data_IF_765095929430
#
_entry.id   IF_765095929430
#
_cell.length_a   1.000
_cell.length_b   1.000
_cell.length_c   1.000
_cell.angle_alpha   90.00
_cell.angle_beta   90.00
_cell.angle_gamma   90.00
#
_symmetry.space_group_name_H-M   'P 1'
#
loop_
_entity.id
_entity.type
_entity.pdbx_description
1 polymer ?
#
# COMPACT_ATOMS: atom_id res chain seq x y z
N UNK A 1 -19.63 8.47 -11.21
CA UNK A 1 -18.13 8.41 -10.80
C UNK A 1 -17.36 7.16 -11.64
N UNK A 2 -16.74 7.24 -12.16
CA UNK A 2 -15.74 6.52 -12.96
C UNK A 2 -14.51 5.57 -11.89
N UNK A 3 -14.88 4.44 -11.82
CA UNK A 3 -13.78 3.67 -11.02
C UNK A 3 -12.71 3.85 -11.37
N UNK A 4 -11.38 3.89 -10.51
CA UNK A 4 -9.84 3.80 -10.92
C UNK A 4 -9.24 2.98 -10.32
N UNK A 5 -9.53 2.19 -11.25
CA UNK A 5 -8.72 0.83 -10.91
C UNK A 5 -7.11 0.92 -10.85
N UNK A 6 -6.27 1.34 -11.38
CA UNK A 6 -4.90 1.72 -11.28
C UNK A 6 -4.63 2.13 -10.53
N UNK A 7 -5.62 2.92 -9.24
CA UNK A 7 -5.03 3.49 -8.11
C UNK A 7 -4.52 2.02 -7.34
N UNK A 8 -4.87 0.57 -7.57
CA UNK A 8 -4.82 -0.56 -7.24
C UNK A 8 -3.38 -0.98 -7.29
N UNK A 9 -2.35 -0.49 -8.25
CA UNK A 9 -1.49 -0.74 -9.08
C UNK A 9 -0.11 -0.27 -8.01
N UNK A 10 -0.29 1.26 -7.17
CA UNK A 10 0.18 1.75 -6.36
C UNK A 10 1.71 0.70 -6.06
N UNK A 11 2.83 0.73 -5.73
CA UNK A 11 3.84 0.23 -5.29
C UNK A 11 3.43 0.82 -3.95
N UNK A 12 4.17 -0.26 -2.50
CA UNK A 12 4.00 0.31 -1.64
C UNK A 12 5.42 1.47 -1.21
N UNK A 13 5.50 2.27 -0.29
CA UNK A 13 5.80 3.00 0.23
C UNK A 13 7.47 2.79 -0.29
N UNK A 14 8.64 3.10 -1.09
CA UNK A 14 9.87 2.70 -0.83
C UNK A 14 10.67 3.38 0.91
N UNK A 15 11.12 1.84 1.15
CA UNK A 15 11.85 2.00 2.64
C UNK A 15 12.61 3.22 3.68
N UNK A 16 13.05 4.22 2.73
CA UNK A 16 13.63 4.97 3.14
C UNK A 16 12.47 6.41 3.66
N UNK A 17 11.61 6.16 2.99
CA UNK A 17 10.56 7.11 3.36
C UNK A 17 9.48 6.73 4.16
N UNK A 18 9.69 5.26 4.74
CA UNK A 18 8.81 4.89 5.69
C UNK A 18 8.87 5.97 6.91
N UNK A 19 7.48 5.92 7.40
CA UNK A 19 7.51 7.01 8.43
C UNK A 19 7.45 8.41 7.91
N UNK A 20 7.32 9.16 7.31
CA UNK A 20 7.17 10.13 6.49
C UNK A 20 5.71 10.34 5.69
N UNK A 21 4.76 10.35 6.84
CA UNK A 21 3.38 10.39 6.25
C UNK A 21 2.98 11.58 6.03
N UNK A 22 2.18 12.39 5.45
CA UNK A 22 1.41 13.59 5.80
C UNK A 22 0.77 14.35 6.57
N UNK A 23 -0.04 13.26 6.87
CA UNK A 23 -0.50 14.07 8.52
C UNK A 23 0.73 13.72 9.84
N UNK A 24 1.38 13.10 9.80
CA UNK A 24 2.60 13.52 10.53
C UNK A 24 3.19 14.97 10.56
N UNK A 25 3.41 15.69 9.55
CA UNK A 25 4.18 16.59 8.92
C UNK A 25 3.46 17.84 8.66
N UNK A 26 1.98 17.54 8.11
CA UNK A 26 1.35 18.33 8.16
C UNK A 26 0.23 19.01 9.33
N UNK A 27 0.23 17.56 10.15
CA UNK A 27 -0.76 17.63 11.48
C UNK A 27 -2.21 16.94 11.45
N UNK A 28 -3.07 16.83 12.04
CA UNK A 28 -4.29 16.08 12.24
C UNK A 28 -5.35 17.02 11.99
N UNK A 29 -5.14 18.49 11.84
CA UNK A 29 -6.37 18.92 11.60
C UNK A 29 -6.56 19.35 9.81
N UNK A 30 -5.44 19.72 9.10
CA UNK A 30 -5.18 19.27 7.55
C UNK A 30 -5.65 17.99 7.51
N UNK A 31 -5.21 16.74 7.87
CA UNK A 31 -5.71 15.57 7.33
C UNK A 31 -6.76 15.09 7.65
N UNK A 32 -7.75 15.83 8.48
CA UNK A 32 -8.53 15.60 8.90
C UNK A 32 -9.86 16.46 8.10
N UNK A 33 -9.69 17.76 6.78
CA UNK A 33 -10.17 18.18 6.09
C UNK A 33 -9.94 17.36 5.16
N UNK A 34 -8.78 17.36 4.35
CA UNK A 34 -8.39 16.59 3.35
C UNK A 34 -9.01 15.04 3.12
N UNK A 35 -9.09 14.16 4.11
CA UNK A 35 -10.04 12.73 3.65
C UNK A 35 -11.31 13.25 3.76
N UNK A 36 -11.90 14.28 4.46
CA UNK A 36 -13.08 14.38 4.28
C UNK A 36 -14.07 15.04 2.94
N UNK A 37 -12.97 15.94 2.27
CA UNK A 37 -12.92 16.49 0.94
C UNK A 37 -12.93 15.04 0.30
N UNK A 38 -12.10 13.98 0.22
CA UNK A 38 -11.82 12.79 -0.68
C UNK A 38 -13.03 11.90 -0.43
N UNK A 39 -13.82 11.99 0.95
CA UNK A 39 -14.87 11.06 0.57
C UNK A 39 -16.18 11.41 0.38
N UNK A 40 -15.88 12.99 0.00
CA UNK A 40 -17.07 14.03 -0.34
C UNK A 40 -17.10 14.15 -1.84
N UNK A 41 -15.76 14.10 -2.38
CA UNK A 41 -15.73 14.30 -4.00
C UNK A 41 -15.85 13.02 -4.93
N UNK A 42 -16.51 11.65 -4.67
CA UNK A 42 -16.88 11.27 -5.47
C UNK A 42 -18.18 9.97 -4.37
N UNK A 43 -18.78 11.20 -4.09
CA UNK A 43 -20.15 10.61 -3.13
C UNK A 43 -20.02 9.31 -2.48
N UNK A 44 -19.07 9.12 -1.55
CA UNK A 44 -18.58 8.06 -0.48
C UNK A 44 -18.80 7.02 -1.41
N UNK A 45 -17.74 6.98 -2.81
CA UNK A 45 -17.87 5.49 -3.17
C UNK A 45 -15.90 5.27 -3.43
N UNK A 46 -16.13 4.18 -2.92
CA UNK A 46 -14.43 3.81 -3.13
C UNK A 46 -13.88 4.27 -4.53
N UNK A 47 -12.61 5.02 -4.51
CA UNK A 47 -12.17 5.74 -5.75
C UNK A 47 -11.80 4.84 -6.78
N UNK A 48 -10.99 3.69 -6.17
CA UNK A 48 -10.60 2.40 -6.89
C UNK A 48 -11.56 1.07 -7.68
N UNK A 49 -12.85 1.17 -6.83
CA UNK A 49 -13.95 -0.21 -7.09
C UNK A 49 -15.15 0.36 -7.43
N UNK A 50 -15.37 1.60 -7.23
CA UNK A 50 -16.63 1.96 -6.96
C UNK A 50 -17.54 1.77 -5.89
N UNK A 51 -17.63 0.52 -4.70
CA UNK A 51 -18.03 0.29 -4.00
C UNK A 51 -18.43 1.40 -3.11
N UNK A 52 -20.08 1.27 -2.84
CA UNK A 52 -20.14 3.20 -1.64
C UNK A 52 -20.13 2.37 -0.05
N UNK A 53 -19.58 3.68 1.06
CA UNK A 53 -19.39 3.08 1.95
C UNK A 53 -20.29 2.12 2.43
N UNK A 54 -21.72 2.35 2.54
CA UNK A 54 -22.72 1.64 3.17
C UNK A 54 -22.39 0.03 2.61
N UNK A 55 -21.95 -0.56 1.60
CA UNK A 55 -21.60 -1.55 0.92
C UNK A 55 -20.53 -2.10 0.99
N UNK A 56 -19.13 -1.14 1.57
CA UNK A 56 -18.08 -1.83 1.83
C UNK A 56 -17.86 -3.03 2.45
N UNK A 57 -17.20 -4.15 2.30
CA UNK A 57 -17.19 -5.17 3.22
C UNK A 57 -16.35 -5.06 4.57
N UNK A 58 -16.20 -5.40 5.50
CA UNK A 58 -15.43 -5.01 6.81
C UNK A 58 -16.19 -3.64 7.74
N UNK A 59 -15.58 -2.74 7.07
CA UNK A 59 -16.41 -1.54 7.53
C UNK A 59 -17.54 -0.82 6.60
N UNK A 60 -17.90 -0.29 6.99
CA UNK A 60 -19.27 0.86 6.54
C UNK A 60 -18.59 2.26 6.30
N UNK A 61 -17.45 2.22 6.06
CA UNK A 61 -16.63 3.81 5.93
C UNK A 61 -15.48 3.65 5.01
N UNK A 62 -15.05 4.68 4.26
CA UNK A 62 -13.96 4.76 4.23
C UNK A 62 -12.92 5.46 4.36
N UNK A 63 -11.78 4.78 3.56
CA UNK A 63 -10.31 4.84 4.50
C UNK A 63 -9.42 5.95 3.46
N UNK A 64 -8.87 6.81 3.87
CA UNK A 64 -8.23 7.75 3.14
C UNK A 64 -6.85 7.15 2.91
N UNK A 65 -6.36 7.28 1.57
CA UNK A 65 -4.84 7.23 1.76
C UNK A 65 -3.95 8.23 0.69
N UNK A 66 -2.89 8.10 0.82
CA UNK A 66 -2.44 9.08 0.08
C UNK A 66 -1.33 8.67 -1.48
N UNK A 67 -2.15 9.05 -2.39
CA UNK A 67 -1.72 8.90 -3.65
C UNK A 67 -0.09 9.14 -3.76
N UNK A 68 0.90 8.85 -5.02
CA UNK A 68 2.49 9.16 -4.57
C UNK A 68 2.29 8.81 -6.00
N UNK A 69 3.42 10.12 -7.13
CA UNK A 69 4.41 9.56 -7.88
C UNK A 69 5.39 9.24 -7.75
N UNK A 70 6.89 8.28 -7.72
CA UNK A 70 7.74 7.92 -7.32
C UNK A 70 8.72 8.23 -8.95
N UNK A 71 9.98 8.68 -8.42
CA UNK A 71 10.67 8.38 -9.15
C UNK A 71 12.04 7.79 -8.04
N UNK A 72 12.45 6.81 -9.09
CA UNK A 72 13.06 5.61 -8.34
C UNK A 72 14.78 5.79 -8.58
N UNK A 73 14.59 6.62 -9.94
CA UNK A 73 16.02 6.73 -10.01
C UNK A 73 16.85 8.09 -8.95
N UNK A 74 15.46 9.35 -9.15
CA UNK A 74 16.38 10.33 -8.44
C UNK A 74 15.93 10.33 -7.47
N UNK A 75 15.33 9.14 -6.71
CA UNK A 75 14.57 8.79 -5.08
C UNK A 75 13.95 9.97 -4.64
N UNK A 76 13.43 10.00 -5.50
CA UNK A 76 11.69 11.23 -4.68
C UNK A 76 10.83 10.76 -4.76
N UNK A 77 9.61 10.74 -4.10
CA UNK A 77 8.16 10.87 -4.12
C UNK A 77 7.65 12.32 -3.90
N UNK A 78 6.41 12.29 -4.48
CA UNK A 78 5.29 13.42 -4.58
C UNK A 78 4.67 13.00 -4.09
N UNK A 79 3.28 13.69 -3.06
CA UNK A 79 2.09 12.78 -2.53
C UNK A 79 1.03 14.18 -3.74
N UNK A 80 0.34 13.41 -4.73
CA UNK A 80 -0.71 13.69 -5.97
C UNK A 80 -1.84 14.10 -5.56
N UNK A 81 -2.02 13.34 -4.12
CA UNK A 81 -3.57 13.56 -4.09
C UNK A 81 -3.97 12.95 -2.88
N UNK A 82 -5.38 12.73 -2.14
CA UNK A 82 -5.83 11.96 -0.51
C UNK A 82 -6.51 11.31 -2.15
N UNK A 83 -7.25 9.96 -1.88
CA UNK A 83 -7.74 9.05 -2.48
C UNK A 83 -8.61 8.40 -1.12
N UNK A 84 -9.61 8.47 -1.46
CA UNK A 84 -11.08 7.38 -0.59
C UNK A 84 -11.46 5.84 -1.18
N UNK A 85 -10.71 5.10 -0.24
CA UNK A 85 -10.61 3.86 -0.52
C UNK A 85 -11.85 2.73 0.59
N UNK A 86 -12.11 2.38 -0.09
CA UNK A 86 -12.83 0.87 1.02
C UNK A 86 -12.05 0.39 1.52
N UNK A 87 -11.95 -0.24 2.69
CA UNK A 87 -10.98 -1.50 3.73
C UNK A 87 -9.98 -2.33 2.81
N UNK A 88 -10.96 -3.19 1.91
CA UNK A 88 -10.88 -3.86 1.12
C UNK A 88 -9.33 -3.26 -0.43
N UNK A 89 -9.88 -2.42 -0.82
CA UNK A 89 -8.71 -1.83 -1.53
C UNK A 89 -7.36 -1.15 -1.00
N UNK A 90 -7.71 -0.58 -0.02
CA UNK A 90 -6.90 0.10 0.96
C UNK A 90 -5.97 -0.83 1.77
N UNK A 91 -6.67 -1.90 2.19
CA UNK A 91 -5.36 -3.17 2.44
C UNK A 91 -4.84 -4.02 0.88
N UNK A 92 -5.51 -3.53 -0.19
CA UNK A 92 -4.68 -4.43 -0.88
C UNK A 92 -3.31 -3.77 -1.68
N UNK A 93 -3.43 -2.11 -1.61
CA UNK A 93 -2.08 -1.67 -1.90
C UNK A 93 -1.16 -1.31 -0.64
N UNK A 94 -1.69 -1.90 0.37
CA UNK A 94 -0.84 -2.17 1.32
C UNK A 94 -0.39 -3.28 1.70
N UNK A 95 0.00 -4.30 0.58
CA UNK A 95 0.56 -5.48 0.65
C UNK A 95 1.55 -5.75 1.67
N UNK A 96 2.50 -4.86 1.32
CA UNK A 96 3.59 -4.92 2.68
C UNK A 96 3.65 -4.77 3.59
N UNK A 97 2.44 -4.32 4.15
CA UNK A 97 2.01 -4.32 5.70
C UNK A 97 1.55 -4.79 5.90
N UNK A 98 0.22 -5.74 5.12
CA UNK A 98 -0.11 -6.89 5.22
C UNK A 98 -0.03 -8.11 5.90
N UNK A 99 1.81 -8.70 4.68
CA UNK A 99 2.07 -9.31 4.68
C UNK A 99 3.07 -9.76 6.24
N UNK A 100 3.34 -8.18 6.54
CA UNK A 100 3.87 -8.02 7.59
C UNK A 100 3.13 -8.69 9.26
N UNK A 101 1.86 -8.10 9.10
CA UNK A 101 0.52 -8.42 9.89
C UNK A 101 0.29 -10.00 9.83
N UNK A 102 -0.03 -10.66 8.72
CA UNK A 102 -0.24 -11.79 8.66
C UNK A 102 1.23 -12.85 8.89
N UNK A 103 2.57 -12.59 8.53
CA UNK A 103 3.17 -13.66 9.22
C UNK A 103 3.72 -13.10 10.44
N UNK A 104 2.81 -11.99 11.12
CA UNK A 104 2.61 -12.54 12.84
C UNK A 104 1.64 -12.71 13.23
N UNK A 105 0.59 -13.49 12.82
CA UNK A 105 -0.25 -14.15 12.28
C UNK A 105 -1.74 -12.97 13.54
N UNK A 106 -1.09 -11.88 13.40
CA UNK A 106 -2.19 -10.74 13.34
C UNK A 106 -3.14 -10.47 12.81
N UNK A 107 -2.76 -10.86 11.52
CA UNK A 107 -4.00 -11.06 10.23
C UNK A 107 -4.57 -12.02 9.79
N UNK A 108 -5.88 -12.10 9.86
CA UNK A 108 -6.75 -13.56 9.49
C UNK A 108 -6.41 -14.01 8.32
N UNK A 109 -6.41 -14.98 8.04
CA UNK A 109 -5.85 -15.52 6.20
C UNK A 109 -7.00 -15.48 5.42
N UNK A 110 -8.24 -15.97 5.80
CA UNK A 110 -9.56 -15.63 5.15
C UNK A 110 -9.55 -14.27 4.96
N UNK A 111 -9.56 -13.42 5.62
CA UNK A 111 -9.36 -11.84 4.79
C UNK A 111 -8.68 -11.61 4.13
N UNK A 112 -6.92 -11.98 4.52
CA UNK A 112 -5.82 -11.50 3.55
C UNK A 112 -6.25 -12.36 1.93
N UNK A 113 -7.04 -13.50 1.92
CA UNK A 113 -7.50 -13.86 0.97
C UNK A 113 -8.21 -13.15 0.30
N UNK A 114 -8.90 -12.92 0.39
CA UNK A 114 -10.49 -12.29 0.28
C UNK A 114 -9.45 -10.95 -0.59
N UNK A 115 -9.15 -9.95 0.29
CA UNK A 115 -8.35 -8.99 -0.05
C UNK A 115 -7.48 -8.96 -1.20
N UNK A 116 -6.97 -9.88 -1.31
CA UNK A 116 -6.05 -10.60 -2.51
C UNK A 116 -6.64 -10.84 -3.82
N UNK A 117 -7.63 -11.58 -4.05
CA UNK A 117 -8.65 -12.34 -4.72
C UNK A 117 -9.32 -10.90 -5.00
N UNK A 118 -9.40 -10.22 -4.55
CA UNK A 118 -10.83 -8.99 -4.85
C UNK A 118 -9.76 -8.23 -5.76
N UNK A 119 -8.74 -7.64 -5.14
CA UNK A 119 -7.84 -7.28 -5.83
C UNK A 119 -7.21 -7.06 -6.93
N UNK A 120 -7.14 -8.33 -7.09
CA UNK A 120 -6.78 -9.07 -8.53
C UNK A 120 -7.52 -9.38 -9.48
N UNK A 121 -8.80 -9.22 -9.32
CA UNK A 121 -10.26 -9.88 -10.05
C UNK A 121 -10.00 -8.29 -10.44
N UNK A 122 -10.24 -6.75 -9.78
CA UNK A 122 -10.33 -5.74 -10.19
C UNK A 122 -9.37 -5.67 -11.40
N UNK A 123 -8.03 -5.78 -10.92
CA UNK A 123 -7.01 -5.17 -11.70
C UNK A 123 -7.02 -5.85 -13.03
N UNK A 124 -6.66 -7.11 -12.78
CA UNK A 124 -7.41 -8.24 -13.71
C UNK A 124 -8.56 -7.86 -15.20
N UNK A 125 -9.52 -7.19 -14.27
CA UNK A 125 -10.76 -6.87 -15.08
C UNK A 125 -10.55 -5.04 -15.97
N UNK A 126 -9.91 -4.54 -15.34
CA UNK A 126 -9.31 -3.58 -16.26
C UNK A 126 -7.96 -3.76 -17.21
N UNK A 127 -7.72 -4.66 -17.41
CA UNK A 127 -6.36 -5.17 -18.17
C UNK A 127 -5.23 -4.61 -17.75
N UNK A 128 -5.04 -3.97 -16.09
CA UNK A 128 -4.06 -4.05 -15.50
C UNK A 128 -2.83 -4.74 -14.60
N UNK A 129 -1.76 -4.82 -14.17
CA UNK A 129 -0.81 -5.57 -13.56
C UNK A 129 -0.71 -5.31 -11.71
N UNK A 130 -1.17 -5.87 -10.88
CA UNK A 130 -0.85 -5.25 -9.58
C UNK A 130 0.54 -5.27 -9.58
N UNK A 131 1.07 -4.23 -8.06
CA UNK A 131 1.99 -4.54 -7.31
C UNK A 131 2.90 -5.89 -7.18
N UNK A 132 3.96 -6.53 -7.47
CA UNK A 132 4.65 -8.05 -7.23
C UNK A 132 4.45 -8.53 -5.68
N UNK A 133 4.39 -7.92 -4.73
CA UNK A 133 4.04 -8.01 -3.43
C UNK A 133 2.54 -8.66 -3.07
N UNK A 134 1.78 -8.48 -3.96
CA UNK A 134 0.79 -8.73 -3.13
C UNK A 134 0.54 -10.12 -3.99
N UNK A 135 1.25 -10.83 -4.95
CA UNK A 135 1.48 -11.99 -5.74
C UNK A 135 2.26 -12.66 -4.67
N UNK A 136 3.64 -12.51 -4.46
CA UNK A 136 4.35 -12.81 -3.52
C UNK A 136 3.36 -13.07 -2.07
N UNK A 137 2.64 -12.03 -1.48
CA UNK A 137 1.43 -12.52 -0.30
C UNK A 137 0.76 -13.81 -0.70
N UNK A 138 0.34 -13.64 -2.08
CA UNK A 138 -1.02 -14.74 -2.26
C UNK A 138 0.30 -16.21 -2.64
N UNK A 139 1.21 -16.17 -3.02
CA UNK A 139 1.59 -17.44 -3.39
C UNK A 139 2.31 -18.08 -1.40
N UNK A 140 3.05 -17.31 -0.92
CA UNK A 140 3.17 -17.54 0.50
C UNK A 140 1.77 -18.45 1.45
N UNK A 141 0.60 -17.69 1.26
CA UNK A 141 -0.37 -18.36 1.79
C UNK A 141 -0.91 -19.24 1.04
N UNK A 142 -1.11 -19.89 -0.10
CA UNK A 142 -0.93 -21.35 -0.65
C UNK A 142 0.06 -21.74 0.06
N UNK A 143 1.64 -21.35 -0.29
CA UNK A 143 3.05 -22.76 0.21
C UNK A 143 2.10 -23.29 1.15
N UNK A 144 1.97 -22.04 2.23
CA UNK A 144 1.55 -22.73 3.88
C UNK A 144 0.55 -23.39 4.08
N UNK A 145 -0.29 -23.44 3.39
CA UNK A 145 -1.61 -24.18 3.21
C UNK A 145 -1.16 -25.27 1.94
N UNK A 146 -0.26 -25.33 1.70
CA UNK A 146 0.18 -26.64 0.91
C UNK A 146 -0.57 -26.80 -0.48
N UNK A 147 -1.32 -25.87 -1.18
CA UNK A 147 -2.14 -25.37 -1.99
C UNK A 147 -1.29 -25.88 -3.43
N UNK A 148 -1.80 -26.75 -4.74
CA UNK A 148 -0.89 -26.78 -5.68
C UNK A 148 -0.76 -26.09 -6.48
N UNK A 149 -1.43 -24.98 -6.27
CA UNK A 149 -1.09 -23.61 -7.17
C UNK A 149 -0.11 -22.43 -6.71
N UNK A 150 0.67 -23.05 -5.37
CA UNK A 150 2.17 -22.22 -4.87
C UNK A 150 3.11 -21.55 -5.82
N UNK A 151 3.53 -23.07 -6.85
CA UNK A 151 4.45 -22.88 -6.90
C UNK A 151 4.17 -21.76 -8.87
N UNK A 152 2.98 -22.24 -9.10
CA UNK A 152 2.47 -21.15 -10.50
C UNK A 152 2.45 -19.84 -9.80
N UNK A 153 2.00 -19.36 -8.66
CA UNK A 153 2.00 -18.51 -7.83
C UNK A 153 3.25 -17.59 -7.75
N UNK A 154 4.10 -18.32 -7.23
CA UNK A 154 5.37 -17.79 -7.18
C UNK A 154 5.92 -17.42 -8.28
N UNK A 155 5.93 -18.02 -9.59
CA UNK A 155 6.26 -17.90 -10.61
C UNK A 155 5.24 -16.73 -11.31
N UNK A 156 4.38 -16.07 -11.02
CA UNK A 156 3.82 -14.87 -11.52
C UNK A 156 4.12 -13.63 -10.54
N UNK A 157 4.79 -14.07 -9.31
CA UNK A 157 4.61 -13.06 -8.75
C UNK A 157 6.55 -12.58 -8.68
N UNK A 158 7.25 -13.67 -9.00
CA UNK A 158 9.01 -13.28 -10.14
C UNK A 158 8.85 -12.67 -11.13
N UNK A 159 7.80 -12.68 -11.91
CA UNK A 159 7.67 -12.37 -13.35
C UNK A 159 7.12 -10.66 -12.97
N UNK A 160 6.20 -10.43 -12.28
CA UNK A 160 5.79 -9.37 -11.83
C UNK A 160 6.96 -8.30 -11.56
N UNK A 161 7.82 -8.53 -10.32
CA UNK A 161 9.09 -8.03 -9.91
C UNK A 161 9.98 -7.72 -11.08
N UNK A 162 10.37 -8.77 -12.21
CA UNK A 162 11.21 -8.59 -12.86
C UNK A 162 11.07 -7.74 -13.49
N UNK A 163 9.23 -7.16 -14.06
CA UNK A 163 9.14 -6.22 -15.07
C UNK A 163 8.79 -4.83 -14.35
N UNK A 164 8.62 -4.96 -12.96
CA UNK A 164 8.48 -3.79 -11.80
C UNK A 164 10.31 -3.47 -12.02
N UNK A 165 11.21 -3.87 -11.71
CA UNK A 165 12.64 -4.30 -11.92
C UNK A 165 13.36 -3.46 -13.26
N UNK A 166 12.57 -3.81 -14.28
CA UNK A 166 13.06 -3.47 -15.48
C UNK A 166 12.56 -1.73 -15.84
N UNK A 167 11.06 -1.64 -15.45
CA UNK A 167 10.67 -0.32 -15.41
C UNK A 167 11.19 0.70 -14.31
N UNK A 168 11.72 0.38 -13.09
CA UNK A 168 12.11 1.08 -12.18
C UNK A 168 13.62 1.26 -12.53
N UNK A 169 14.30 0.67 -13.57
CA UNK A 169 15.53 0.90 -13.56
C UNK A 169 16.77 0.55 -12.68
N UNK A 170 17.79 1.92 -12.49
CA UNK A 170 18.61 2.21 -10.98
C UNK A 170 18.11 3.02 -9.77
N UNK A 171 17.83 1.94 -9.15
CA UNK A 171 17.30 3.01 -8.07
C UNK A 171 18.28 3.68 -6.97
N UNK A 172 17.71 4.82 -6.71
CA UNK A 172 19.01 5.74 -5.87
C UNK A 172 19.35 5.39 -4.74
N UNK A 173 20.73 6.16 -4.27
CA UNK A 173 20.92 5.26 -3.15
C UNK A 173 20.11 6.00 -1.94
N UNK A 174 20.20 5.21 -0.43
CA UNK A 174 19.12 5.37 0.10
C UNK A 174 19.08 7.54 1.09
N UNK A 175 20.33 7.57 1.27
CA UNK A 175 20.50 8.88 0.94
C UNK A 175 20.11 10.09 0.33
N UNK A 176 19.74 9.79 -1.02
CA UNK A 176 18.63 10.97 -1.66
C UNK A 176 17.58 10.76 -1.62
N UNK A 177 16.85 10.12 -1.11
CA UNK A 177 15.82 9.82 -0.83
C UNK A 177 14.86 10.91 0.16
N UNK A 178 13.45 11.74 -1.00
CA UNK A 178 12.63 12.51 -0.26
C UNK A 178 11.39 12.54 -0.70
N UNK A 179 10.61 13.08 0.24
CA UNK A 179 9.21 13.09 -0.08
C UNK A 179 8.84 14.39 -0.14
N UNK A 180 8.05 14.70 -1.02
CA UNK A 180 7.94 16.13 -1.87
C UNK A 180 6.35 15.92 -1.40
N UNK A 181 6.29 17.55 -0.63
CA UNK A 181 4.83 17.64 -0.01
C UNK A 181 4.46 19.30 -0.10
N UNK A 182 3.35 19.20 -0.73
CA UNK A 182 3.12 20.99 -1.16
C UNK A 182 4.19 21.96 -1.36
N UNK A 183 5.27 21.42 -2.19
CA UNK A 183 6.42 22.04 -2.62
C UNK A 183 7.67 22.10 -1.40
N UNK A 184 7.45 21.34 -0.33
CA UNK A 184 8.58 21.37 0.57
C UNK A 184 9.36 20.34 0.32
N UNK A 185 10.30 19.94 0.95
CA UNK A 185 11.24 18.48 0.59
C UNK A 185 11.70 18.51 1.66
N UNK A 186 10.92 16.52 2.33
CA UNK A 186 11.36 15.81 3.26
C UNK A 186 12.54 15.01 3.05
N UNK A 187 13.65 14.68 3.88
CA UNK A 187 14.57 13.96 3.56
C UNK A 187 14.15 12.25 4.77
N UNK A 188 14.31 11.62 4.14
CA UNK A 188 14.44 9.96 5.10
C UNK A 188 14.77 10.60 6.10
N UNK A 189 13.82 9.79 7.27
CA UNK A 189 13.96 10.01 9.17
C UNK A 189 15.53 9.02 8.93
N UNK A 190 15.91 7.82 8.62
CA UNK A 190 16.73 6.99 8.63
C UNK A 190 17.53 7.43 7.95
N UNK A 191 18.87 6.90 8.34
CA UNK A 191 20.43 7.14 7.74
C UNK A 191 20.69 6.47 6.77
N UNK A 192 20.43 5.29 6.92
CA UNK A 192 20.59 3.70 6.31
C UNK A 192 20.07 2.68 7.05
N UNK A 193 19.45 1.50 5.49
CA UNK A 193 18.75 0.25 5.77
C UNK A 193 19.18 -0.69 7.17
N UNK A 194 20.49 -0.57 7.99
CA UNK A 194 20.44 -1.22 8.79
C UNK A 194 19.80 -0.34 9.85
N UNK A 195 19.75 0.73 10.08
CA UNK A 195 18.91 1.49 11.36
C UNK A 195 17.43 1.59 10.85
N UNK A 196 16.94 1.82 9.48
CA UNK A 196 15.48 1.64 9.49
C UNK A 196 15.35 -0.24 9.77
N UNK A 197 16.01 -1.20 9.65
CA UNK A 197 15.67 -2.58 10.23
C UNK A 197 15.56 -2.50 11.62
N UNK A 198 16.69 -1.51 12.26
CA UNK A 198 16.38 -2.07 13.84
C UNK A 198 15.36 -0.95 14.21
N UNK A 199 14.83 -0.17 14.09
CA UNK A 199 13.58 0.76 14.12
C UNK A 199 12.33 -0.69 14.23
N UNK A 200 12.43 -0.80 13.26
CA UNK A 200 10.73 -1.60 12.73
C UNK A 200 11.64 -3.13 13.42
N UNK A 201 12.26 -3.60 13.88
CA UNK A 201 12.66 -5.00 14.47
C UNK A 201 12.45 -4.05 16.32
N UNK A 202 12.51 -3.69 16.59
CA UNK A 202 12.16 -3.12 18.21
C UNK A 202 10.66 -2.84 17.94
N UNK A 203 10.01 -2.06 16.93
CA UNK A 203 8.60 -2.16 17.03
C UNK A 203 8.26 -3.35 17.08
N UNK A 204 8.64 -4.32 16.38
CA UNK A 204 7.81 -5.72 16.61
C UNK A 204 7.97 -6.85 17.86
N UNK A 205 8.64 -6.03 18.63
CA UNK A 205 9.28 -6.16 19.86
C UNK A 205 8.10 -5.77 21.26
N UNK A 206 7.97 -4.60 20.79
CA UNK A 206 6.17 -3.88 21.82
C UNK A 206 4.98 -4.17 20.55
N UNK A 207 3.92 -4.67 21.59
CA UNK A 207 3.16 -4.92 21.35
C UNK A 207 2.27 -4.04 21.02
N UNK A 208 1.93 -3.57 19.83
CA UNK A 208 1.39 -2.43 18.89
C UNK A 208 0.10 -2.52 19.43
N UNK A 209 -0.77 -1.66 20.57
CA UNK A 209 -2.38 -1.62 20.75
C UNK A 209 -2.92 -0.94 19.46
N UNK A 210 -3.85 -1.94 18.99
CA UNK A 210 -4.81 -1.29 17.61
C UNK A 210 -5.35 0.05 17.70
N UNK A 211 -3.86 0.64 16.72
CA UNK A 211 -4.26 2.25 17.01
C UNK A 211 -5.99 2.21 16.17
N UNK A 212 -6.15 3.08 16.87
CA UNK A 212 -7.78 3.76 16.28
C UNK A 212 -8.06 4.31 15.40
N UNK A 213 -9.56 3.73 14.66
CA UNK A 213 -9.84 4.41 13.46
C UNK A 213 -9.57 5.65 13.47
#
# INVERSE_FOLDING_TARGET
MIPRPELLTHPNIPKPLHGLAPREILGREWWDEQRREAYAKHHHHCWACGIHKREARYHRWLEAHESYTIDYTAGSMEMTEIVALCHTCHNFIHTGRMTALWQRGLFDTRKALYILQRGFKIVKGAGLSPFYVGAELYALILEKQRHPLAEEAFRRAEELKQQFDAQTGIVAPWEVWHLKLLGETHPTRFRNEQEWAAHYAALDGVAQPESAV
#
